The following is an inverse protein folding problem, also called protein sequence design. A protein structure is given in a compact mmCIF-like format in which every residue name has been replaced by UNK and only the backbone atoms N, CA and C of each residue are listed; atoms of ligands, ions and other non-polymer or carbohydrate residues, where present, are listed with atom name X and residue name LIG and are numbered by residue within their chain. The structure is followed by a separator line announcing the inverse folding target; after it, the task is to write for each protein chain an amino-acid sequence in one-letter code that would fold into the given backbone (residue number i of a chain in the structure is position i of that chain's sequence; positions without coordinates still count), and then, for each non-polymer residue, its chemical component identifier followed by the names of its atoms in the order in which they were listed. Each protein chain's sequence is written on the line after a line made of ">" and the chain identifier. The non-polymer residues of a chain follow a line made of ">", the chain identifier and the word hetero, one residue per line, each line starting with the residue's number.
data_IF_441269961732
#
_entry.id   IF_441269961732
#
_cell.length_a   1.000
_cell.length_b   1.000
_cell.length_c   1.000
_cell.angle_alpha   90.00
_cell.angle_beta   90.00
_cell.angle_gamma   90.00
#
_symmetry.space_group_name_H-M   'P 1'
#
loop_
_entity.id
_entity.type
_entity.pdbx_description
1 polymer ?
#
# COMPACT_ATOMS: atom_id res chain seq x y z
N UNK A 1 50.34 -141.39 -84.40
CA UNK A 1 50.37 -142.64 -84.03
C UNK A 1 49.87 -143.43 -85.45
N UNK A 2 50.46 -144.78 -85.76
CA UNK A 2 50.98 -145.30 -87.05
C UNK A 2 50.66 -146.18 -86.65
N UNK A 3 49.50 -147.35 -87.43
CA UNK A 3 49.50 -148.61 -87.03
C UNK A 3 48.35 -149.34 -87.80
N UNK A 4 48.66 -150.31 -89.23
CA UNK A 4 49.04 -151.31 -89.25
C UNK A 4 47.20 -151.95 -90.22
N UNK A 5 47.73 -152.27 -91.30
CA UNK A 5 46.68 -152.29 -92.63
C UNK A 5 46.87 -154.03 -92.07
N UNK A 6 45.25 -154.38 -92.68
CA UNK A 6 44.57 -155.90 -92.33
C UNK A 6 44.84 -157.01 -93.88
N UNK A 7 45.26 -157.88 -93.76
CA UNK A 7 45.45 -158.83 -94.59
C UNK A 7 44.78 -159.99 -94.20
N UNK A 8 43.43 -160.31 -95.35
CA UNK A 8 42.85 -161.39 -95.20
C UNK A 8 43.24 -163.13 -95.61
N UNK A 9 43.13 -164.10 -94.94
CA UNK A 9 43.54 -165.15 -95.53
C UNK A 9 42.60 -165.83 -96.60
N UNK A 10 43.49 -166.36 -98.02
CA UNK A 10 42.66 -166.83 -98.94
C UNK A 10 41.67 -167.84 -98.68
N UNK A 11 41.91 -168.72 -98.10
CA UNK A 11 41.49 -170.12 -97.54
C UNK A 11 40.25 -170.05 -96.57
N UNK A 12 40.25 -169.65 -95.41
CA UNK A 12 39.63 -169.34 -94.56
C UNK A 12 38.77 -168.04 -94.29
N UNK A 13 39.11 -167.30 -94.74
CA UNK A 13 38.03 -165.53 -95.01
C UNK A 13 37.84 -164.88 -93.31
N UNK A 14 39.16 -165.33 -92.76
CA UNK A 14 38.92 -164.55 -90.92
C UNK A 14 40.03 -163.91 -90.96
N UNK A 15 39.98 -162.50 -90.07
CA UNK A 15 40.73 -161.62 -90.00
C UNK A 15 41.20 -161.39 -88.80
N UNK A 16 42.37 -162.78 -88.91
CA UNK A 16 43.39 -161.75 -87.17
C UNK A 16 44.34 -163.07 -87.05
N UNK A 17 45.51 -162.87 -86.45
CA UNK A 17 46.57 -163.74 -85.93
C UNK A 17 46.96 -164.78 -87.00
N UNK A 18 48.03 -164.31 -87.80
CA UNK A 18 48.99 -165.26 -88.04
C UNK A 18 50.17 -165.70 -86.85
N UNK A 19 50.73 -166.75 -86.55
CA UNK A 19 51.88 -166.92 -85.68
C UNK A 19 53.28 -167.39 -86.39
N UNK A 20 54.16 -166.74 -86.52
CA UNK A 20 55.76 -166.64 -86.80
C UNK A 20 56.43 -167.44 -86.16
N UNK A 21 56.56 -168.93 -86.55
CA UNK A 21 58.12 -169.58 -85.50
C UNK A 21 59.35 -169.24 -85.49
N UNK A 22 59.98 -169.61 -84.94
CA UNK A 22 61.43 -169.34 -85.13
C UNK A 22 61.96 -169.50 -86.24
N UNK A 23 61.42 -170.34 -87.33
CA UNK A 23 62.18 -171.11 -88.37
C UNK A 23 61.87 -170.02 -89.61
N UNK A 24 60.56 -169.11 -89.64
CA UNK A 24 60.25 -168.16 -90.22
C UNK A 24 59.47 -168.52 -91.32
N UNK A 25 58.68 -169.47 -90.86
CA UNK A 25 57.34 -169.80 -91.71
C UNK A 25 56.51 -169.12 -91.28
N UNK A 26 55.11 -168.92 -91.53
CA UNK A 26 53.94 -168.14 -91.09
C UNK A 26 52.52 -169.24 -91.23
N UNK A 27 52.26 -169.46 -89.81
CA UNK A 27 51.56 -171.00 -90.25
C UNK A 27 49.82 -169.98 -89.73
N UNK A 28 49.15 -170.04 -90.40
CA UNK A 28 47.25 -169.92 -89.87
C UNK A 28 47.39 -170.59 -89.06
N UNK A 29 46.82 -170.10 -87.46
CA UNK A 29 46.34 -170.91 -86.41
C UNK A 29 44.89 -171.99 -86.54
N UNK A 30 44.78 -171.82 -87.45
CA UNK A 30 42.99 -172.09 -87.72
C UNK A 30 42.83 -173.18 -88.56
N UNK A 31 43.56 -173.20 -89.53
CA UNK A 31 43.99 -174.49 -90.66
C UNK A 31 44.88 -175.47 -90.95
N UNK A 32 46.62 -174.68 -90.35
CA UNK A 32 47.58 -175.48 -90.12
C UNK A 32 48.00 -175.61 -91.59
N UNK A 33 47.55 -175.36 -92.68
CA UNK A 33 48.45 -174.81 -94.20
C UNK A 33 49.44 -173.75 -93.99
N UNK A 34 50.59 -174.19 -94.29
CA UNK A 34 51.83 -173.72 -94.38
C UNK A 34 51.67 -173.17 -95.80
N UNK A 35 52.25 -171.75 -95.68
CA UNK A 35 52.33 -170.93 -97.08
C UNK A 35 53.79 -170.79 -96.72
N UNK A 36 54.66 -170.88 -97.95
CA UNK A 36 55.96 -171.03 -98.23
C UNK A 36 56.40 -169.44 -98.38
N UNK A 37 56.54 -168.45 -98.29
CA UNK A 37 57.24 -166.95 -98.14
C UNK A 37 58.12 -166.94 -98.98
N UNK A 38 58.22 -166.71 -100.42
CA UNK A 38 59.00 -166.91 -101.24
C UNK A 38 60.31 -165.85 -100.71
N UNK A 39 61.30 -166.25 -100.62
CA UNK A 39 62.33 -164.93 -100.36
C UNK A 39 63.31 -164.50 -101.11
N UNK A 40 62.82 -164.89 -102.59
CA UNK A 40 63.38 -164.16 -103.91
C UNK A 40 62.65 -162.97 -104.35
N UNK A 41 61.09 -162.69 -103.90
CA UNK A 41 60.81 -161.28 -103.88
C UNK A 41 61.28 -159.89 -103.70
N UNK A 42 61.66 -160.38 -102.41
CA UNK A 42 62.51 -159.21 -101.64
C UNK A 42 63.71 -158.84 -101.95
N UNK A 43 64.50 -159.29 -102.43
CA UNK A 43 65.65 -158.68 -103.53
C UNK A 43 65.67 -157.76 -104.03
N UNK A 44 64.94 -157.69 -104.98
CA UNK A 44 64.19 -156.73 -106.19
C UNK A 44 63.61 -155.68 -105.91
N UNK A 45 62.93 -155.47 -105.01
CA UNK A 45 62.53 -154.11 -104.38
C UNK A 45 63.89 -153.64 -104.13
N UNK A 46 64.24 -153.86 -103.53
CA UNK A 46 66.08 -152.77 -103.16
C UNK A 46 67.07 -152.51 -104.15
N UNK A 47 66.33 -152.88 -105.83
CA UNK A 47 67.30 -152.20 -106.50
C UNK A 47 66.66 -151.58 -107.74
N UNK A 48 65.72 -150.45 -106.94
CA UNK A 48 64.79 -149.70 -108.19
C UNK A 48 64.10 -148.75 -107.35
N UNK A 49 64.71 -148.08 -106.74
CA UNK A 49 64.53 -146.40 -106.37
C UNK A 49 65.90 -145.77 -105.65
N UNK A 50 66.41 -145.26 -106.09
CA UNK A 50 66.54 -144.42 -107.47
C UNK A 50 66.34 -142.78 -106.62
N UNK A 51 67.34 -142.16 -105.97
CA UNK A 51 67.32 -140.64 -106.29
C UNK A 51 65.63 -139.93 -106.46
N UNK A 52 65.81 -139.45 -105.43
CA UNK A 52 64.19 -138.26 -105.28
C UNK A 52 65.15 -137.70 -104.13
N UNK A 53 65.78 -136.43 -103.62
CA UNK A 53 66.13 -135.35 -102.61
C UNK A 53 64.71 -134.61 -102.96
N UNK A 54 63.84 -134.65 -102.15
CA UNK A 54 62.54 -134.09 -102.14
C UNK A 54 61.78 -132.84 -100.93
N UNK A 55 61.00 -131.91 -100.60
CA UNK A 55 61.32 -130.92 -100.71
C UNK A 55 60.68 -130.30 -99.10
N UNK A 56 60.81 -131.79 -98.31
CA UNK A 56 61.01 -131.26 -96.24
C UNK A 56 62.06 -130.42 -95.83
N UNK A 57 62.93 -129.68 -96.62
CA UNK A 57 63.81 -129.20 -95.56
C UNK A 57 63.25 -127.79 -96.43
N UNK A 58 62.90 -127.12 -97.64
CA UNK A 58 61.94 -126.16 -97.57
C UNK A 58 60.64 -126.25 -97.08
N UNK A 59 60.49 -127.23 -96.74
CA UNK A 59 58.86 -126.88 -96.10
C UNK A 59 59.46 -126.50 -94.20
N UNK A 60 60.85 -127.02 -93.84
CA UNK A 60 61.29 -126.85 -92.35
C UNK A 60 62.03 -125.65 -92.21
N UNK A 61 62.59 -125.39 -93.41
CA UNK A 61 63.03 -123.71 -93.83
C UNK A 61 61.47 -122.70 -93.47
N UNK A 62 60.81 -123.07 -94.22
CA UNK A 62 59.53 -122.26 -94.15
C UNK A 62 59.05 -122.36 -93.15
N UNK A 63 58.27 -123.09 -92.10
CA UNK A 63 58.16 -123.69 -90.87
C UNK A 63 59.26 -122.67 -89.55
N UNK A 64 60.33 -123.24 -89.78
CA UNK A 64 61.39 -122.11 -89.06
C UNK A 64 61.68 -121.16 -89.13
N UNK A 65 60.98 -120.51 -90.36
CA UNK A 65 60.95 -119.11 -90.61
C UNK A 65 59.79 -118.27 -89.95
N UNK A 66 58.66 -119.28 -90.24
CA UNK A 66 57.24 -119.21 -89.88
C UNK A 66 57.43 -118.89 -87.87
N UNK A 67 58.14 -119.92 -87.70
CA UNK A 67 58.41 -120.36 -86.03
C UNK A 67 59.56 -119.03 -85.64
N UNK A 68 60.19 -118.42 -86.32
CA UNK A 68 61.06 -117.44 -85.90
C UNK A 68 60.43 -115.85 -86.04
N UNK A 69 58.97 -115.89 -86.92
CA UNK A 69 58.32 -114.83 -86.97
C UNK A 69 57.21 -114.84 -86.03
N UNK A 70 56.74 -115.45 -85.88
CA UNK A 70 55.62 -116.35 -84.59
C UNK A 70 56.28 -115.97 -83.27
N UNK A 71 57.99 -116.40 -82.86
CA UNK A 71 58.45 -116.16 -81.96
C UNK A 71 58.82 -114.45 -81.84
N UNK A 72 58.98 -113.99 -82.65
CA UNK A 72 58.88 -112.65 -83.34
C UNK A 72 57.53 -111.51 -82.68
N UNK A 73 56.82 -112.06 -83.48
CA UNK A 73 55.61 -111.40 -82.84
C UNK A 73 55.13 -111.57 -81.20
N UNK A 74 55.63 -113.02 -80.68
CA UNK A 74 55.12 -113.32 -79.47
C UNK A 74 55.90 -112.48 -78.34
N UNK A 75 57.25 -112.24 -78.94
CA UNK A 75 58.13 -111.47 -78.26
C UNK A 75 57.91 -109.87 -78.75
N UNK A 76 57.38 -109.53 -79.51
CA UNK A 76 56.24 -108.01 -79.95
C UNK A 76 55.36 -107.60 -78.91
N UNK A 77 54.56 -109.26 -78.66
CA UNK A 77 53.18 -109.28 -77.84
C UNK A 77 54.07 -108.44 -76.25
N UNK A 78 54.57 -109.84 -75.62
CA UNK A 78 55.32 -109.98 -74.76
C UNK A 78 55.76 -108.18 -74.30
N UNK A 79 56.41 -108.00 -74.86
CA UNK A 79 57.39 -106.34 -75.08
C UNK A 79 55.91 -105.64 -74.81
N UNK A 80 54.86 -105.51 -75.88
CA UNK A 80 53.72 -104.73 -75.76
C UNK A 80 53.03 -104.81 -74.28
N UNK A 81 52.80 -106.03 -73.71
CA UNK A 81 51.99 -106.54 -72.97
C UNK A 81 52.78 -105.44 -71.35
N UNK A 82 54.09 -105.90 -71.61
CA UNK A 82 55.17 -105.11 -70.56
C UNK A 82 54.28 -103.61 -70.74
N UNK A 83 54.65 -103.32 -71.63
CA UNK A 83 54.18 -101.97 -71.98
C UNK A 83 52.58 -100.91 -71.66
N UNK A 84 51.64 -102.10 -72.11
CA UNK A 84 50.54 -102.01 -71.66
C UNK A 84 50.09 -102.00 -69.77
N UNK A 85 51.11 -102.99 -69.50
CA UNK A 85 51.21 -103.36 -67.74
C UNK A 85 51.46 -101.65 -67.23
N UNK A 86 52.81 -101.65 -67.51
CA UNK A 86 53.52 -100.32 -67.14
C UNK A 86 52.83 -99.01 -67.37
N UNK A 87 51.40 -99.04 -68.64
CA UNK A 87 51.20 -97.75 -68.64
C UNK A 87 49.68 -98.20 -67.72
N UNK A 88 49.50 -99.20 -67.78
CA UNK A 88 48.37 -99.87 -66.52
C UNK A 88 48.73 -98.72 -64.92
N UNK A 89 50.30 -99.54 -64.73
CA UNK A 89 50.28 -99.11 -63.46
C UNK A 89 50.79 -97.89 -63.31
N UNK A 90 51.14 -97.01 -64.34
CA UNK A 90 51.01 -95.11 -64.05
C UNK A 90 49.91 -94.89 -64.47
N UNK A 91 48.73 -95.24 -64.83
CA UNK A 91 47.22 -94.79 -64.90
C UNK A 91 46.91 -95.16 -63.69
N UNK A 92 47.01 -96.21 -62.66
CA UNK A 92 46.26 -96.76 -61.78
C UNK A 92 46.95 -95.50 -60.23
N UNK A 93 48.72 -95.09 -60.84
CA UNK A 93 49.04 -94.22 -59.73
C UNK A 93 48.51 -93.15 -59.44
N UNK A 94 48.28 -92.85 -61.25
CA UNK A 94 48.01 -91.03 -61.28
C UNK A 94 46.44 -91.03 -61.12
N UNK A 95 45.92 -92.02 -61.43
CA UNK A 95 44.22 -92.23 -60.58
C UNK A 95 44.35 -92.11 -59.18
N UNK A 96 45.49 -92.95 -58.56
CA UNK A 96 45.42 -93.05 -56.95
C UNK A 96 46.03 -91.23 -56.57
N UNK A 97 46.79 -90.70 -56.89
CA UNK A 97 47.23 -89.03 -57.17
C UNK A 97 46.22 -88.66 -57.22
N UNK A 98 45.41 -88.61 -58.15
CA UNK A 98 44.15 -87.87 -58.70
C UNK A 98 43.10 -87.54 -57.46
N UNK A 99 42.53 -88.95 -56.89
CA UNK A 99 41.97 -89.02 -56.44
C UNK A 99 42.61 -88.85 -54.35
N UNK A 100 43.28 -88.46 -54.11
CA UNK A 100 44.46 -87.82 -52.74
C UNK A 100 44.22 -86.21 -52.88
N UNK A 101 44.26 -85.85 -54.15
CA UNK A 101 44.37 -84.45 -54.24
C UNK A 101 43.10 -83.71 -54.47
N UNK A 102 42.32 -84.95 -55.14
CA UNK A 102 40.38 -84.28 -54.92
C UNK A 102 40.11 -84.57 -53.64
N UNK A 103 40.64 -85.23 -52.52
CA UNK A 103 39.98 -85.48 -51.27
C UNK A 103 40.45 -84.53 -50.73
N UNK A 104 41.94 -84.03 -50.62
CA UNK A 104 42.65 -82.79 -50.20
C UNK A 104 42.03 -81.49 -50.25
N UNK A 105 41.45 -81.39 -51.76
CA UNK A 105 40.58 -80.64 -51.98
C UNK A 105 39.19 -79.99 -51.44
N UNK A 106 38.65 -81.21 -51.13
CA UNK A 106 37.45 -81.21 -50.85
C UNK A 106 37.33 -80.93 -48.99
N UNK A 107 38.54 -81.38 -48.60
CA UNK A 107 38.76 -81.36 -47.32
C UNK A 107 38.97 -79.49 -46.91
N UNK A 108 39.89 -79.17 -47.79
CA UNK A 108 40.04 -77.48 -47.60
C UNK A 108 39.12 -76.36 -47.93
N UNK A 109 38.21 -76.83 -49.20
CA UNK A 109 37.16 -76.38 -49.54
C UNK A 109 35.99 -76.33 -48.00
N UNK A 110 35.95 -77.47 -47.42
CA UNK A 110 34.49 -77.70 -45.90
C UNK A 110 35.49 -77.02 -44.82
N UNK A 111 37.09 -76.82 -44.75
CA UNK A 111 37.31 -75.77 -43.81
C UNK A 111 37.15 -74.52 -44.01
N UNK A 112 37.39 -74.24 -45.56
CA UNK A 112 36.85 -72.78 -45.95
C UNK A 112 35.68 -72.12 -45.66
N UNK A 113 34.74 -73.44 -46.09
CA UNK A 113 33.09 -73.19 -45.91
C UNK A 113 32.70 -73.06 -44.26
N UNK A 114 33.40 -73.75 -43.32
CA UNK A 114 33.36 -73.60 -42.04
C UNK A 114 33.75 -72.91 -41.64
N UNK A 115 35.21 -72.34 -41.91
CA UNK A 115 35.71 -70.75 -41.33
C UNK A 115 34.46 -69.63 -41.82
N UNK A 116 34.09 -69.30 -43.13
CA UNK A 116 33.33 -68.68 -43.75
C UNK A 116 32.00 -68.62 -43.11
N UNK A 117 31.54 -69.90 -42.37
CA UNK A 117 29.98 -69.54 -41.68
C UNK A 117 30.53 -69.49 -40.30
N UNK A 118 31.16 -69.67 -40.22
CA UNK A 118 31.52 -68.95 -38.23
C UNK A 118 31.88 -67.44 -38.58
N UNK A 119 32.51 -66.88 -40.19
CA UNK A 119 32.59 -65.46 -39.84
C UNK A 119 31.27 -65.06 -40.07
N UNK A 120 30.48 -65.34 -40.41
CA UNK A 120 28.94 -65.22 -41.05
C UNK A 120 28.10 -64.97 -39.27
N UNK A 121 28.51 -66.37 -38.29
CA UNK A 121 27.99 -65.99 -37.60
C UNK A 121 28.31 -65.01 -36.41
N UNK A 122 29.61 -64.84 -36.22
CA UNK A 122 30.14 -63.42 -35.92
C UNK A 122 29.47 -62.23 -36.41
N UNK A 123 29.22 -61.93 -37.44
CA UNK A 123 29.13 -60.84 -38.45
C UNK A 123 27.13 -60.55 -37.93
N UNK A 124 26.86 -61.47 -37.77
CA UNK A 124 25.26 -61.78 -37.72
C UNK A 124 25.19 -61.40 -35.89
N UNK A 125 26.17 -61.31 -34.98
CA UNK A 125 26.03 -61.23 -33.58
C UNK A 125 26.01 -60.43 -33.59
N UNK A 126 27.23 -59.48 -34.38
CA UNK A 126 27.57 -57.72 -33.98
C UNK A 126 26.86 -57.07 -34.68
N UNK A 127 25.93 -57.73 -35.84
CA UNK A 127 24.45 -56.74 -36.30
C UNK A 127 23.43 -56.93 -35.29
N UNK A 128 23.40 -58.04 -34.55
CA UNK A 128 22.30 -57.84 -33.88
C UNK A 128 22.58 -57.10 -32.63
N UNK A 129 24.02 -56.95 -31.74
CA UNK A 129 24.37 -56.23 -31.04
C UNK A 129 24.07 -54.96 -31.31
N UNK A 130 24.61 -54.45 -33.14
CA UNK A 130 24.64 -52.76 -33.51
C UNK A 130 22.93 -52.49 -33.18
N UNK A 131 22.30 -53.45 -33.70
CA UNK A 131 20.72 -53.34 -33.64
C UNK A 131 20.44 -52.91 -32.21
N UNK A 132 20.38 -53.53 -31.12
CA UNK A 132 20.72 -53.38 -29.98
C UNK A 132 20.75 -51.99 -29.55
N UNK A 133 22.02 -52.00 -29.39
CA UNK A 133 22.35 -50.48 -29.07
C UNK A 133 21.42 -49.03 -29.50
N UNK A 134 20.94 -49.47 -31.11
CA UNK A 134 20.52 -48.93 -31.96
C UNK A 134 18.97 -48.36 -31.30
N UNK A 135 18.14 -49.55 -31.09
CA UNK A 135 16.92 -49.06 -30.20
C UNK A 135 17.20 -48.89 -28.51
N UNK A 136 18.01 -49.35 -27.86
CA UNK A 136 18.21 -48.42 -26.71
C UNK A 136 18.70 -46.95 -26.89
N UNK A 137 19.64 -46.47 -27.68
CA UNK A 137 19.92 -45.12 -28.23
C UNK A 137 18.32 -44.15 -28.26
N UNK A 138 17.66 -44.46 -29.50
CA UNK A 138 16.26 -44.30 -29.85
C UNK A 138 15.42 -44.63 -28.58
N UNK A 139 15.55 -45.40 -27.54
CA UNK A 139 14.31 -45.22 -26.65
C UNK A 139 15.19 -43.97 -25.22
N UNK A 140 16.10 -43.86 -25.32
CA UNK A 140 16.74 -42.83 -24.87
C UNK A 140 16.42 -41.74 -25.08
N UNK A 141 16.78 -41.07 -26.37
CA UNK A 141 16.41 -39.90 -27.34
C UNK A 141 14.88 -39.68 -27.10
N UNK A 142 13.99 -40.45 -27.18
CA UNK A 142 12.32 -40.52 -26.82
C UNK A 142 12.08 -40.15 -25.36
N UNK A 143 13.00 -40.78 -24.39
CA UNK A 143 12.97 -40.11 -23.24
C UNK A 143 13.30 -38.94 -23.08
N UNK A 144 14.35 -38.52 -23.31
CA UNK A 144 14.78 -37.03 -23.54
C UNK A 144 14.08 -36.05 -23.78
N UNK A 145 13.23 -36.61 -25.61
CA UNK A 145 12.61 -35.87 -25.77
C UNK A 145 11.00 -35.57 -24.55
N UNK A 146 10.22 -36.09 -24.29
CA UNK A 146 9.35 -36.31 -22.93
C UNK A 146 9.95 -35.50 -22.31
N UNK A 147 11.14 -35.45 -21.72
CA UNK A 147 11.17 -35.06 -20.54
C UNK A 147 11.95 -33.14 -20.85
N UNK A 148 12.63 -33.15 -22.19
CA UNK A 148 12.25 -31.96 -22.75
C UNK A 148 11.18 -31.03 -22.76
N UNK A 149 10.08 -31.70 -22.97
CA UNK A 149 8.76 -30.97 -23.43
C UNK A 149 7.67 -30.75 -21.68
N UNK A 150 8.04 -32.13 -21.31
CA UNK A 150 7.99 -31.17 -19.77
C UNK A 150 8.21 -30.46 -19.14
N UNK A 151 9.77 -30.11 -18.93
CA UNK A 151 10.22 -29.28 -18.83
C UNK A 151 10.18 -27.45 -19.35
N UNK A 152 9.81 -28.11 -20.80
CA UNK A 152 9.24 -26.79 -21.25
C UNK A 152 7.93 -26.04 -20.64
N UNK A 153 7.09 -27.01 -20.70
CA UNK A 153 5.51 -27.07 -20.05
C UNK A 153 5.58 -26.16 -18.86
N UNK A 154 6.25 -26.90 -17.46
CA UNK A 154 6.73 -26.19 -16.59
C UNK A 154 7.60 -24.99 -16.23
N UNK A 155 8.43 -24.48 -17.76
CA UNK A 155 8.44 -23.20 -17.65
C UNK A 155 7.65 -22.24 -18.45
N UNK A 156 6.52 -22.62 -19.02
CA UNK A 156 5.73 -21.95 -19.40
C UNK A 156 4.92 -21.71 -18.44
N UNK A 157 4.35 -22.71 -17.42
CA UNK A 157 3.26 -22.22 -16.52
C UNK A 157 4.32 -21.46 -15.07
N UNK A 158 5.56 -21.79 -15.50
CA UNK A 158 6.06 -20.88 -14.34
C UNK A 158 6.05 -19.27 -14.65
N UNK A 159 6.22 -19.22 -16.25
CA UNK A 159 6.12 -17.57 -16.51
C UNK A 159 4.34 -17.29 -16.54
N UNK A 160 3.65 -17.77 -16.91
CA UNK A 160 2.41 -17.51 -16.29
C UNK A 160 1.77 -16.81 -15.23
N UNK A 161 2.08 -17.70 -13.93
CA UNK A 161 2.14 -17.63 -12.82
C UNK A 161 3.07 -16.27 -12.35
N UNK A 162 4.20 -15.82 -12.78
CA UNK A 162 4.94 -14.75 -12.83
C UNK A 162 4.07 -13.93 -13.25
N UNK A 163 3.82 -13.55 -14.83
CA UNK A 163 2.97 -12.66 -14.89
C UNK A 163 1.99 -12.53 -14.49
N UNK A 164 0.56 -13.01 -13.61
CA UNK A 164 -0.08 -13.27 -12.73
C UNK A 164 0.44 -12.42 -11.18
N UNK A 165 1.03 -12.63 -10.91
CA UNK A 165 2.08 -11.44 -9.87
C UNK A 165 2.28 -10.67 -10.02
N UNK A 166 3.04 -9.80 -11.38
CA UNK A 166 3.19 -8.92 -11.77
C UNK A 166 1.99 -8.00 -11.99
N UNK A 167 1.10 -8.50 -12.77
CA UNK A 167 -0.38 -7.98 -12.29
C UNK A 167 -0.64 -7.86 -10.95
N UNK A 168 -0.93 -8.54 -10.05
CA UNK A 168 -1.47 -8.25 -8.74
C UNK A 168 -0.80 -7.14 -8.01
N UNK A 169 0.73 -7.78 -8.51
CA UNK A 169 1.59 -6.37 -7.84
C UNK A 169 1.09 -4.72 -8.30
N UNK A 170 1.21 -4.72 -9.73
CA UNK A 170 1.24 -3.85 -10.29
C UNK A 170 -0.71 -2.77 -9.85
N UNK A 171 -1.36 -4.22 -9.58
CA UNK A 171 -2.76 -3.99 -9.25
C UNK A 171 -2.61 -3.21 -7.56
N UNK A 172 -2.38 -3.94 -6.81
CA UNK A 172 -1.92 -3.31 -5.51
C UNK A 172 -1.65 -2.29 -5.04
N UNK A 173 -0.16 -1.60 -5.87
CA UNK A 173 0.61 -0.52 -6.03
C UNK A 173 -0.36 0.68 -6.25
N UNK A 174 -1.14 0.42 -7.52
CA UNK A 174 -1.92 1.47 -7.53
C UNK A 174 -3.34 1.37 -7.02
N UNK A 175 -3.53 0.61 -5.99
CA UNK A 175 -4.61 0.69 -5.14
C UNK A 175 -4.11 1.75 -3.75
N UNK A 176 -2.57 1.28 -3.47
CA UNK A 176 -2.26 1.38 -2.59
C UNK A 176 -1.77 3.30 -2.85
N UNK A 177 -1.43 3.67 -4.07
CA UNK A 177 -1.10 5.14 -4.40
C UNK A 177 -2.97 5.78 -4.62
N UNK A 178 -3.35 5.23 -4.75
CA UNK A 178 -5.22 5.72 -5.03
C UNK A 178 -5.31 6.27 -3.31
N UNK A 179 -5.04 5.20 -2.35
CA UNK A 179 -5.36 5.54 -0.85
C UNK A 179 -4.56 6.65 -0.13
N UNK A 180 -3.85 6.39 -0.76
CA UNK A 180 -2.41 7.67 -0.24
C UNK A 180 -3.17 8.60 -0.83
N UNK A 181 -3.21 9.12 -1.91
CA UNK A 181 -3.86 10.67 -2.79
C UNK A 181 -5.04 11.07 -2.04
N UNK A 182 -5.92 10.04 -1.76
CA UNK A 182 -7.48 10.43 -0.53
C UNK A 182 -7.08 10.59 0.44
N UNK A 183 -5.81 9.94 0.74
CA UNK A 183 -5.79 10.39 2.22
C UNK A 183 -5.07 11.61 2.41
N UNK A 184 -4.15 12.19 1.64
CA UNK A 184 -3.32 13.28 1.52
C UNK A 184 -4.36 14.44 1.21
N UNK A 185 -5.60 14.48 0.39
CA UNK A 185 -6.50 15.47 -0.08
C UNK A 185 -7.37 15.39 1.28
N UNK A 186 -7.43 14.45 1.83
CA UNK A 186 -8.20 14.73 3.11
C UNK A 186 -7.71 15.46 4.26
N UNK A 187 -6.03 15.61 4.15
CA UNK A 187 -5.61 16.24 5.51
C UNK A 187 -5.72 17.38 4.80
N UNK A 188 -5.32 17.55 3.45
CA UNK A 188 -5.58 19.33 2.77
C UNK A 188 -6.89 19.87 3.28
N UNK A 189 -7.89 19.43 3.24
CA UNK A 189 -8.98 19.81 3.25
C UNK A 189 -9.64 20.55 4.63
N UNK A 190 -9.01 19.40 5.38
CA UNK A 190 -8.84 19.14 7.30
C UNK A 190 -7.98 20.60 7.63
N UNK A 191 -6.96 20.61 7.08
CA UNK A 191 -6.25 21.96 7.16
C UNK A 191 -6.53 23.20 7.19
N UNK A 192 -7.47 23.20 5.82
CA UNK A 192 -7.98 24.37 5.26
C UNK A 192 -9.33 24.77 6.74
N UNK A 193 -10.14 23.56 7.21
CA UNK A 193 -11.02 23.67 7.65
C UNK A 193 -10.30 24.52 9.25
N UNK A 194 -9.31 23.79 9.86
CA UNK A 194 -8.74 24.27 10.91
C UNK A 194 -8.24 25.78 10.46
N UNK A 195 -7.64 26.01 9.41
CA UNK A 195 -7.32 27.85 9.44
C UNK A 195 -7.96 28.72 9.29
N UNK A 196 -9.66 28.44 8.75
CA UNK A 196 -11.14 29.11 8.62
C UNK A 196 -11.07 29.36 10.05
N UNK A 197 -11.35 27.98 11.01
CA UNK A 197 -11.96 27.94 12.42
C UNK A 197 -10.91 28.77 13.15
N UNK A 198 -9.67 28.74 12.88
CA UNK A 198 -8.60 29.93 13.95
C UNK A 198 -8.89 31.19 13.08
N UNK A 199 -8.97 31.65 11.74
CA UNK A 199 -9.18 32.78 11.39
C UNK A 199 -10.98 33.43 12.07
N UNK A 200 -11.53 32.38 12.03
CA UNK A 200 -13.12 32.62 13.06
C UNK A 200 -13.00 33.02 14.45
N UNK A 201 -12.06 32.22 14.75
CA UNK A 201 -11.73 32.55 16.27
C UNK A 201 -10.71 33.55 16.76
N UNK A 202 -10.21 33.62 16.02
CA UNK A 202 -9.18 35.13 15.84
C UNK A 202 -10.06 36.63 16.16
N UNK A 203 -11.47 36.58 14.90
CA UNK A 203 -12.27 37.89 14.04
C UNK A 203 -13.18 37.59 15.71
N UNK A 204 -13.96 36.58 16.80
CA UNK A 204 -14.54 36.73 17.61
C UNK A 204 -14.02 36.79 18.60
N UNK A 205 -12.51 36.72 18.80
CA UNK A 205 -11.90 37.65 19.77
C UNK A 205 -11.38 38.93 19.82
N UNK A 206 -11.27 39.60 18.46
CA UNK A 206 -11.60 41.13 18.45
C UNK A 206 -12.80 41.53 18.61
N UNK A 207 -13.40 41.24 18.15
CA UNK A 207 -15.52 41.23 18.90
C UNK A 207 -15.12 41.53 20.28
N UNK A 208 -15.19 40.38 20.90
CA UNK A 208 -15.29 40.24 22.01
C UNK A 208 -14.37 41.33 23.05
N UNK A 209 -12.88 41.41 22.55
CA UNK A 209 -12.46 42.73 23.27
C UNK A 209 -12.64 43.96 22.75
N UNK A 210 -13.45 44.28 21.56
CA UNK A 210 -14.43 45.60 20.98
C UNK A 210 -15.28 45.84 21.89
N UNK A 211 -16.83 44.61 22.11
CA UNK A 211 -17.72 44.52 23.07
C UNK A 211 -17.15 44.97 24.53
N UNK A 212 -15.73 44.20 24.81
CA UNK A 212 -15.75 44.81 26.56
C UNK A 212 -14.96 46.15 26.64
N UNK A 213 -14.27 47.03 25.56
CA UNK A 213 -13.89 48.21 26.01
C UNK A 213 -14.90 49.11 25.48
N UNK A 214 -16.61 48.70 25.18
CA UNK A 214 -17.68 49.53 24.93
C UNK A 214 -18.18 49.16 26.41
N UNK A 215 -18.02 48.10 26.82
CA UNK A 215 -18.83 48.26 28.53
C UNK A 215 -18.03 49.33 29.27
N UNK A 216 -16.51 48.86 29.26
CA UNK A 216 -15.96 49.67 30.01
C UNK A 216 -16.15 51.51 30.23
N UNK A 217 -16.15 51.78 28.30
CA UNK A 217 -16.28 53.18 28.00
C UNK A 217 -18.16 53.09 28.56
N UNK A 218 -19.27 52.78 28.44
CA UNK A 218 -20.39 53.07 29.31
C UNK A 218 -20.31 52.75 30.83
N UNK A 219 -19.37 52.08 31.22
CA UNK A 219 -19.42 52.34 32.56
C UNK A 219 -18.64 53.36 33.00
N UNK A 220 -17.84 54.01 32.65
CA UNK A 220 -17.17 55.08 33.01
C UNK A 220 -18.01 56.98 32.85
N UNK A 221 -18.87 56.34 31.78
CA UNK A 221 -19.95 57.54 30.90
C UNK A 221 -21.24 56.93 32.69
N UNK A 222 -21.65 56.47 33.12
CA UNK A 222 -22.46 55.87 34.14
C UNK A 222 -21.59 56.95 35.60
N UNK A 223 -20.88 56.61 36.00
CA UNK A 223 -20.13 56.79 36.70
C UNK A 223 -19.82 58.61 36.62
N UNK A 224 -19.29 59.00 35.64
CA UNK A 224 -19.41 60.83 35.38
C UNK A 224 -20.61 60.92 35.22
N UNK A 225 -21.44 60.73 35.09
CA UNK A 225 -23.22 60.88 35.36
C UNK A 225 -23.51 61.08 36.89
N UNK A 226 -23.43 59.35 37.67
CA UNK A 226 -23.77 59.75 39.12
C UNK A 226 -22.67 60.60 39.88
N UNK A 227 -21.65 61.15 39.34
CA UNK A 227 -21.14 62.17 40.16
C UNK A 227 -21.56 63.41 39.87
N UNK A 228 -21.79 64.02 38.35
CA UNK A 228 -22.66 65.01 38.25
C UNK A 228 -24.04 65.28 38.55
N UNK A 229 -24.64 64.49 39.08
CA UNK A 229 -25.62 64.08 39.88
C UNK A 229 -25.69 64.23 41.17
N UNK A 230 -24.76 63.68 41.86
CA UNK A 230 -24.42 64.18 43.28
C UNK A 230 -23.86 65.43 43.46
N UNK A 231 -23.19 65.79 42.59
CA UNK A 231 -22.95 67.59 42.40
C UNK A 231 -23.80 68.94 42.07
N UNK A 232 -25.05 67.74 41.36
CA UNK A 232 -26.06 68.88 41.24
C UNK A 232 -27.56 68.45 42.72
N UNK A 233 -27.04 67.33 43.28
CA UNK A 233 -27.71 67.33 44.84
C UNK A 233 -26.79 68.46 45.78
N UNK A 234 -25.73 68.20 45.79
CA UNK A 234 -25.23 69.02 46.63
C UNK A 234 -25.49 70.64 46.50
N UNK A 235 -25.31 71.00 45.17
CA UNK A 235 -25.86 72.43 44.41
C UNK A 235 -27.05 72.40 45.60
N UNK A 236 -27.74 71.78 44.96
CA UNK A 236 -29.50 71.78 45.14
C UNK A 236 -29.92 72.14 46.77
N UNK A 237 -29.12 71.30 48.08
CA UNK A 237 -29.24 71.60 49.17
C UNK A 237 -28.41 73.18 49.75
N UNK A 238 -27.25 73.10 49.26
CA UNK A 238 -26.96 74.42 49.30
C UNK A 238 -27.85 75.49 49.02
N UNK A 239 -28.14 75.73 47.96
CA UNK A 239 -29.29 76.44 47.96
C UNK A 239 -30.62 76.74 49.01
N UNK A 240 -31.29 75.70 48.85
CA UNK A 240 -31.98 75.16 50.21
C UNK A 240 -31.46 76.05 51.62
N UNK A 241 -30.49 75.96 51.90
CA UNK A 241 -29.66 76.19 52.96
C UNK A 241 -29.72 77.97 52.63
N UNK A 242 -29.37 77.97 51.89
CA UNK A 242 -29.40 80.10 51.49
C UNK A 242 -30.71 80.36 51.34
N UNK A 243 -31.36 79.68 50.97
CA UNK A 243 -33.36 80.92 51.08
C UNK A 243 -33.67 80.34 52.30
N UNK A 244 -33.13 79.25 53.37
CA UNK A 244 -33.84 79.03 54.80
C UNK A 244 -32.49 80.31 55.86
N UNK A 245 -31.88 80.72 54.93
CA UNK A 245 -30.72 82.06 55.48
C UNK A 245 -31.22 83.20 54.88
N UNK A 246 -31.91 83.05 53.51
CA UNK A 246 -32.43 85.01 53.16
C UNK A 246 -33.54 84.89 53.93
N UNK A 247 -34.65 83.80 54.22
CA UNK A 247 -35.78 83.85 54.85
C UNK A 247 -35.74 84.28 56.45
N UNK A 248 -34.02 84.36 57.16
CA UNK A 248 -34.51 84.62 58.65
C UNK A 248 -34.12 85.60 58.36
N UNK A 249 -33.00 86.19 57.54
CA UNK A 249 -32.84 87.60 57.61
C UNK A 249 -33.82 88.59 57.25
N UNK A 250 -35.03 87.78 55.89
CA UNK A 250 -35.98 88.86 55.97
C UNK A 250 -36.76 88.87 57.29
N UNK A 251 -37.37 87.57 57.94
CA UNK A 251 -37.86 87.61 59.38
C UNK A 251 -37.12 88.26 60.20
N UNK A 252 -35.57 88.48 60.57
CA UNK A 252 -35.42 89.50 61.38
C UNK A 252 -35.62 90.92 61.33
N UNK A 253 -35.23 91.44 59.67
CA UNK A 253 -36.06 92.74 58.61
C UNK A 253 -37.43 93.24 59.31
N UNK A 254 -38.05 91.80 59.00
CA UNK A 254 -39.36 92.38 59.56
C UNK A 254 -39.67 92.30 60.85
N UNK A 255 -38.83 92.32 61.85
CA UNK A 255 -39.64 91.96 63.51
C UNK A 255 -38.24 93.49 63.33
N UNK A 256 -37.18 93.75 63.25
CA UNK A 256 -36.41 95.05 62.79
C UNK A 256 -37.56 96.16 63.04
N UNK A 257 -38.35 95.86 61.46
CA UNK A 257 -39.26 97.26 61.05
C UNK A 257 -40.56 97.14 62.01
N UNK A 258 -40.67 96.30 62.61
CA UNK A 258 -41.86 96.27 63.85
C UNK A 258 -41.58 97.12 64.82
N UNK A 259 -40.37 96.89 65.34
CA UNK A 259 -39.84 97.43 66.19
C UNK A 259 -39.62 99.08 66.01
N UNK A 260 -38.95 99.05 65.29
CA UNK A 260 -39.17 100.88 64.55
C UNK A 260 -40.62 101.04 64.46
N UNK A 261 -41.60 100.68 63.99
CA UNK A 261 -42.72 100.88 63.58
C UNK A 261 -43.24 100.93 65.56
N UNK A 262 -42.63 100.51 66.10
CA UNK A 262 -43.22 100.22 67.23
C UNK A 262 -42.93 101.85 67.91
N UNK A 263 -41.59 102.00 68.09
CA UNK A 263 -40.98 103.54 68.63
C UNK A 263 -41.50 104.46 67.87
N UNK A 264 -41.87 104.56 66.21
CA UNK A 264 -42.06 105.79 65.96
C UNK A 264 -44.16 105.71 65.95
N UNK A 265 -44.73 104.97 66.70
CA UNK A 265 -45.83 105.46 67.15
C UNK A 265 -45.86 105.76 68.56
N UNK A 266 -44.91 105.20 69.52
CA UNK A 266 -44.56 105.82 70.74
C UNK A 266 -44.62 107.08 70.91
N UNK A 267 -43.21 107.47 69.76
CA UNK A 267 -42.78 109.15 69.44
C UNK A 267 -44.26 110.12 68.71
N UNK A 268 -45.14 109.56 68.44
CA UNK A 268 -46.25 109.83 67.64
C UNK A 268 -47.21 110.15 69.15
N UNK A 269 -47.32 108.93 69.66
CA UNK A 269 -48.05 109.27 71.22
C UNK A 269 -47.38 110.25 71.84
N UNK A 270 -46.07 110.54 72.03
CA UNK A 270 -45.91 111.54 73.01
C UNK A 270 -45.64 112.93 72.29
N UNK A 271 -45.59 112.74 71.07
CA UNK A 271 -46.21 114.51 70.09
C UNK A 271 -47.30 114.57 70.28
N UNK A 272 -48.32 113.72 70.75
CA UNK A 272 -49.34 114.31 70.14
C UNK A 272 -49.77 114.57 72.06
N UNK A 273 -49.50 114.23 72.84
CA UNK A 273 -49.25 114.78 74.72
C UNK A 273 -48.51 115.59 74.69
N UNK A 274 -47.24 115.96 74.13
CA UNK A 274 -46.46 117.25 74.08
C UNK A 274 -47.36 118.18 73.44
N UNK A 275 -48.15 117.84 72.67
CA UNK A 275 -49.26 119.15 72.01
C UNK A 275 -50.44 119.42 72.79
N UNK A 276 -50.96 118.58 73.35
CA UNK A 276 -52.38 118.83 74.81
C UNK A 276 -51.40 119.53 75.29
N UNK A 277 -50.31 119.11 76.40
CA UNK A 277 -49.49 119.49 77.28
C UNK A 277 -49.53 121.46 76.80
N UNK A 278 -48.82 121.58 75.97
CA UNK A 278 -48.99 122.93 74.89
C UNK A 278 -50.44 123.61 75.07
N UNK A 279 -50.99 122.93 74.97
CA UNK A 279 -52.73 123.74 74.14
C UNK A 279 -53.34 123.89 75.75
N UNK A 280 -53.05 123.14 76.81
CA UNK A 280 -52.94 123.22 78.34
C UNK A 280 -52.54 124.89 78.97
N UNK A 281 -51.15 124.37 78.48
CA UNK A 281 -50.89 125.29 79.04
C UNK A 281 -50.97 126.87 78.48
N UNK A 282 -51.29 126.56 77.16
CA UNK A 282 -51.66 128.33 76.87
C UNK A 282 -53.13 128.70 77.24
N UNK A 283 -54.12 127.90 77.69
CA UNK A 283 -55.35 127.87 78.27
C UNK A 283 -55.13 128.46 79.19
N UNK A 284 -54.29 127.83 80.06
CA UNK A 284 -53.89 128.32 81.51
C UNK A 284 -52.94 129.52 81.45
N UNK A 285 -52.35 129.95 80.71
CA UNK A 285 -51.55 131.14 80.27
C UNK A 285 -53.08 132.49 80.00
N UNK A 286 -53.74 132.21 79.58
CA UNK A 286 -55.12 133.39 78.86
C UNK A 286 -55.61 133.24 80.35
N UNK A 287 -55.71 132.19 81.14
CA UNK A 287 -57.27 132.02 82.49
C UNK A 287 -55.93 132.85 83.97
N UNK A 288 -54.86 132.87 83.52
CA UNK A 288 -53.96 133.97 84.73
C UNK A 288 -53.82 135.16 83.69
N UNK A 289 -53.80 135.36 82.59
CA UNK A 289 -54.25 136.79 81.92
C UNK A 289 -55.56 137.01 82.35
N UNK A 290 -56.33 136.12 81.89
CA UNK A 290 -58.36 137.46 82.50
C UNK A 290 -57.95 137.56 83.92
N UNK A 291 -57.64 136.46 85.43
CA UNK A 291 -57.61 136.16 86.34
C UNK A 291 -56.48 137.37 86.96
N UNK A 292 -55.16 137.98 86.16
CA UNK A 292 -54.97 139.45 86.49
C UNK A 292 -55.30 140.39 86.26
N UNK A 293 -56.09 140.36 84.95
CA UNK A 293 -56.66 142.41 84.45
C UNK A 293 -58.21 141.91 85.17
N UNK A 294 -58.30 140.88 85.96
CA UNK A 294 -59.39 141.09 86.93
C UNK A 294 -59.20 141.27 88.29
N UNK A 295 -57.86 141.20 88.65
CA UNK A 295 -57.16 141.53 90.34
C UNK A 295 -56.73 142.95 89.59
N UNK A 296 -56.64 143.55 88.42
CA UNK A 296 -55.83 144.55 88.23
C UNK A 296 -57.42 145.24 88.13
N UNK A 297 -58.54 145.07 87.99
CA UNK A 297 -59.91 145.73 87.68
C UNK A 297 -60.39 146.00 89.14
N UNK A 298 -60.04 145.09 90.04
CA UNK A 298 -60.63 144.98 91.68
C UNK A 298 -59.74 145.97 91.71
N UNK A 299 -58.42 146.24 91.53
CA UNK A 299 -57.52 147.08 92.29
C UNK A 299 -57.62 148.48 92.08
N UNK A 300 -58.47 148.75 90.74
CA UNK A 300 -58.48 150.27 90.89
C UNK A 300 -59.89 150.70 90.88
N UNK A 301 -61.27 149.61 90.97
CA UNK A 301 -62.09 150.04 91.82
C UNK A 301 -61.81 149.73 93.18
N UNK A 302 -61.32 149.35 93.74
CA UNK A 302 -60.58 149.16 95.51
C UNK A 302 -59.93 151.07 95.45
N UNK A 303 -59.06 151.46 94.45
CA UNK A 303 -58.71 152.68 94.47
C UNK A 303 -59.24 154.05 94.26
N UNK A 304 -60.39 153.99 93.09
CA UNK A 304 -61.58 154.70 92.87
C UNK A 304 -62.65 154.67 94.22
N UNK A 305 -62.49 154.13 94.77
CA UNK A 305 -63.80 153.98 96.42
C UNK A 305 -62.73 154.12 97.37
N UNK A 306 -61.26 154.17 97.06
CA UNK A 306 -60.52 154.61 98.77
C UNK A 306 -60.64 156.49 98.51
N UNK A 307 -60.85 157.12 97.24
CA UNK A 307 -60.84 158.52 96.67
C UNK A 307 -62.13 158.91 97.55
N UNK A 308 -63.05 158.18 97.33
CA UNK A 308 -64.57 158.88 97.27
C UNK A 308 -65.33 158.71 98.52
N UNK A 309 -64.36 158.69 99.67
CA UNK A 309 -64.54 158.57 101.29
C UNK A 309 -65.21 160.19 102.09
N UNK A 310 -66.12 160.45 102.03
CA UNK A 310 -66.81 161.41 102.37
C UNK A 310 -68.25 161.27 103.12
N UNK A 311 -68.78 159.85 102.79
CA UNK A 311 -69.95 159.42 103.49
C UNK A 311 -70.69 158.41 103.17
N UNK A 312 -71.06 157.71 104.12
CA UNK A 312 -71.09 156.26 104.77
C UNK A 312 -71.26 155.35 103.99
N UNK A 313 -71.30 153.80 104.70
CA UNK A 313 -70.50 152.71 104.84
C UNK A 313 -69.64 151.68 104.56
N UNK A 314 -68.52 151.88 104.81
CA UNK A 314 -67.24 150.89 105.01
C UNK A 314 -67.50 149.67 105.33
N UNK A 315 -68.57 148.92 104.89
CA UNK A 315 -69.09 147.31 104.39
C UNK A 315 -68.30 146.98 103.25
N UNK A 316 -68.48 147.41 102.06
CA UNK A 316 -68.34 147.71 100.69
C UNK A 316 -66.92 147.69 100.61
N UNK A 317 -65.42 148.25 101.27
CA UNK A 317 -64.17 148.41 100.75
C UNK A 317 -63.39 147.07 101.32
N UNK A 318 -64.16 146.80 102.62
CA UNK A 318 -63.73 145.39 102.96
C UNK A 318 -64.15 144.19 102.47
N UNK A 319 -65.55 144.66 101.49
CA UNK A 319 -66.03 143.60 100.46
C UNK A 319 -65.16 143.11 99.90
N UNK A 320 -64.57 144.20 99.19
CA UNK A 320 -63.85 144.51 98.16
C UNK A 320 -61.99 144.09 98.33
N UNK A 321 -61.83 144.53 99.55
CA UNK A 321 -60.45 144.49 100.02
C UNK A 321 -60.57 141.91 100.20
N UNK A 322 -61.66 141.63 100.93
CA UNK A 322 -61.71 140.69 100.62
C UNK A 322 -61.87 139.57 99.67
N UNK A 323 -62.41 140.06 98.45
CA UNK A 323 -62.54 139.90 96.92
C UNK A 323 -61.23 139.66 96.19
N UNK A 324 -59.82 141.14 96.67
CA UNK A 324 -58.72 140.94 96.17
C UNK A 324 -58.00 139.88 96.56
N UNK A 325 -58.43 139.80 97.97
CA UNK A 325 -57.46 138.49 98.99
C UNK A 325 -57.86 137.25 98.64
N UNK A 326 -58.93 136.98 97.91
CA UNK A 326 -59.46 135.85 97.37
C UNK A 326 -58.99 135.67 95.85
N UNK A 327 -59.14 136.36 95.23
CA UNK A 327 -58.06 136.64 93.65
C UNK A 327 -56.95 136.28 93.67
N UNK A 328 -56.18 137.35 94.46
CA UNK A 328 -54.95 136.68 94.90
C UNK A 328 -54.26 135.20 95.11
N UNK A 329 -54.87 134.73 96.06
CA UNK A 329 -55.04 133.23 96.05
C UNK A 329 -55.24 132.58 95.38
N UNK A 330 -56.33 132.80 94.04
CA UNK A 330 -56.81 132.03 93.39
C UNK A 330 -55.72 132.31 92.28
N UNK A 331 -55.05 133.04 91.86
CA UNK A 331 -53.70 133.78 91.16
C UNK A 331 -52.53 132.92 91.62
N UNK A 332 -52.31 133.21 93.13
CA UNK A 332 -50.95 131.94 93.63
C UNK A 332 -51.30 130.30 92.94
N UNK A 333 -52.76 129.61 93.14
CA UNK A 333 -53.19 128.80 92.72
C UNK A 333 -52.51 128.36 91.30
N UNK A 334 -53.23 129.56 90.21
CA UNK A 334 -53.11 129.37 89.15
C UNK A 334 -51.41 129.49 88.37
N UNK A 335 -51.01 130.25 89.44
CA UNK A 335 -49.50 129.97 89.14
C UNK A 335 -48.60 128.67 89.40
N UNK A 336 -49.11 127.98 90.28
CA UNK A 336 -48.38 127.02 91.12
C UNK A 336 -48.82 125.87 90.12
N UNK A 337 -50.25 125.60 89.50
CA UNK A 337 -50.72 125.00 88.49
C UNK A 337 -49.79 125.35 87.17
N UNK A 338 -48.94 126.37 86.56
CA UNK A 338 -48.83 126.86 85.68
C UNK A 338 -47.06 126.39 85.67
N UNK A 339 -46.78 126.38 87.06
CA UNK A 339 -45.46 125.77 87.44
C UNK A 339 -45.12 123.97 87.25
N UNK A 340 -46.44 123.41 87.46
CA UNK A 340 -46.12 121.72 87.26
C UNK A 340 -46.89 121.56 86.01
N UNK A 341 -47.68 122.59 85.70
CA UNK A 341 -47.76 121.91 83.80
C UNK A 341 -45.94 122.05 83.29
N UNK A 342 -45.27 123.63 83.19
CA UNK A 342 -44.31 123.30 82.82
C UNK A 342 -43.08 122.51 83.16
N UNK A 343 -42.93 122.03 84.39
CA UNK A 343 -42.03 120.53 85.02
C UNK A 343 -42.64 119.79 83.84
N UNK A 344 -43.89 119.51 84.15
CA UNK A 344 -44.26 118.63 83.56
C UNK A 344 -43.54 118.24 81.58
N UNK A 345 -44.39 119.42 81.19
CA UNK A 345 -43.60 119.51 79.54
C UNK A 345 -42.14 120.00 79.69
N UNK A 346 -41.14 120.07 80.67
CA UNK A 346 -39.83 119.67 80.49
C UNK A 346 -39.44 118.07 80.79
N UNK A 347 -40.24 117.74 81.33
CA UNK A 347 -39.92 116.01 81.44
C UNK A 347 -40.36 115.59 80.71
N UNK A 348 -41.61 115.46 79.87
CA UNK A 348 -41.79 115.30 78.61
C UNK A 348 -40.84 115.38 77.06
N UNK A 349 -40.23 116.62 77.54
CA UNK A 349 -39.24 117.19 76.26
C UNK A 349 -38.27 116.66 76.67
N UNK A 350 -37.65 115.93 77.73
CA UNK A 350 -36.53 115.40 77.99
C UNK A 350 -36.79 113.95 77.81
N UNK A 351 -37.83 112.97 77.98
CA UNK A 351 -38.46 111.68 77.49
C UNK A 351 -38.43 112.09 75.50
N UNK A 352 -38.88 113.01 74.95
CA UNK A 352 -38.86 112.75 73.79
C UNK A 352 -37.47 113.22 73.35
N UNK A 353 -36.05 113.42 73.75
CA UNK A 353 -35.16 113.79 73.38
C UNK A 353 -33.73 112.91 73.77
N UNK A 354 -34.43 112.31 74.50
CA UNK A 354 -33.69 110.62 74.72
C UNK A 354 -34.10 109.61 74.03
N UNK A 355 -34.93 109.69 73.34
CA UNK A 355 -35.53 108.95 72.13
C UNK A 355 -35.75 109.09 70.61
N UNK A 356 -34.79 110.21 70.51
CA UNK A 356 -34.42 110.62 68.99
C UNK A 356 -32.82 110.62 69.37
#
# INVERSE_FOLDING_TARGET
>A
MTSLAQLECPSCSNVETFFRDDDGHETCAVCGEVVPVDVSALADRLASSASIVDPRDATIAELTAKNARLSGDFRQMETMLDELMKEYDLVASSLKQAKSEHCAKDELREAEIARMRASAKEAEAKAAQAQAMLDAAQNEVDAMKTARDAAAAERDAVRADAALWQERYQSLKAQAQSKLERAQAKCHSQQITIDERTSERDHLQAELDAARARADAAQAEIDATKHKYQEALDRNEHFKAALIESREKCRALAEEKAQVEGVVREHADLGLRLQDLVNENNALKTRIFDAMEKEAALRRRLDEREDDCDRDDGSDVRALRDALARKTSENEELLQISSDLLQQLERAKAEQSTRQ
#
